data_IF_946326005365
#
_entry.id   IF_946326005365
#
_cell.length_a   1.000
_cell.length_b   1.000
_cell.length_c   1.000
_cell.angle_alpha   90.00
_cell.angle_beta   90.00
_cell.angle_gamma   90.00
#
_symmetry.space_group_name_H-M   'P 1'
#
loop_
_entity.id
_entity.type
_entity.pdbx_description
1 polymer ?
#
# COMPACT_ATOMS: atom_id res chain seq x y z
N UNK A 1 4.73 -71.94 9.51
CA UNK A 1 3.62 -71.93 9.06
C UNK A 1 3.00 -70.74 9.52
N UNK A 2 2.68 -69.18 8.78
CA UNK A 2 2.68 -67.75 9.01
C UNK A 2 1.23 -67.70 9.97
N UNK A 3 1.16 -67.15 11.32
CA UNK A 3 -0.16 -66.71 11.84
C UNK A 3 -0.28 -65.32 10.76
N UNK A 4 -1.43 -65.17 10.59
CA UNK A 4 -2.03 -63.68 10.23
C UNK A 4 -2.61 -63.08 11.71
N UNK A 5 -1.76 -62.05 11.65
CA UNK A 5 -2.56 -60.58 12.42
C UNK A 5 -2.80 -59.33 11.39
N UNK A 6 -3.93 -59.48 11.23
CA UNK A 6 -4.85 -58.15 10.44
C UNK A 6 -5.09 -57.14 11.85
N UNK A 7 -3.97 -55.67 11.22
CA UNK A 7 -4.21 -54.95 12.40
C UNK A 7 -5.07 -53.93 10.98
N UNK A 8 -6.06 -53.51 11.80
CA UNK A 8 -6.61 -52.14 11.29
C UNK A 8 -6.04 -50.69 11.95
N UNK A 9 -6.54 -50.40 10.41
CA UNK A 9 -5.40 -48.89 10.01
C UNK A 9 -6.95 -48.09 10.23
N UNK A 10 -6.71 -47.38 11.39
CA UNK A 10 -7.36 -46.55 11.95
C UNK A 10 -7.13 -44.93 11.10
N UNK A 11 -8.44 -44.97 10.04
CA UNK A 11 -7.78 -43.45 9.09
C UNK A 11 -8.21 -42.05 9.82
N UNK A 12 -7.28 -41.56 10.84
CA UNK A 12 -7.98 -40.43 11.44
C UNK A 12 -7.69 -39.13 9.72
N UNK A 13 -8.69 -38.92 8.95
CA UNK A 13 -9.28 -37.98 8.78
C UNK A 13 -8.55 -36.36 9.24
N UNK A 14 -7.89 -35.64 8.88
CA UNK A 14 -7.44 -34.10 9.19
C UNK A 14 -8.20 -33.44 8.26
N UNK A 15 -9.50 -32.71 9.30
CA UNK A 15 -10.46 -31.71 8.43
C UNK A 15 -9.09 -30.70 8.30
N UNK A 16 -8.71 -30.92 7.57
CA UNK A 16 -8.05 -29.25 6.55
C UNK A 16 -9.88 -28.33 6.58
N UNK A 17 -9.41 -27.24 7.51
CA UNK A 17 -10.23 -26.18 7.58
C UNK A 17 -10.35 -25.06 5.68
N UNK A 18 -11.01 -25.81 4.98
CA UNK A 18 -11.70 -25.39 3.80
C UNK A 18 -11.72 -24.03 3.93
N UNK A 19 -10.69 -22.72 4.13
CA UNK A 19 -11.21 -21.79 3.96
C UNK A 19 -12.20 -21.02 2.60
N UNK A 20 -13.00 -21.39 2.65
CA UNK A 20 -14.80 -20.85 1.70
C UNK A 20 -13.90 -19.13 1.22
N UNK A 21 -13.10 -19.47 -0.02
CA UNK A 21 -12.91 -17.90 -0.82
C UNK A 21 -14.25 -17.43 -1.10
N UNK A 22 -14.62 -15.96 0.07
CA UNK A 22 -15.71 -16.00 -0.53
C UNK A 22 -15.63 -14.81 -1.70
N UNK A 23 -16.26 -15.99 -3.01
CA UNK A 23 -16.02 -15.46 -4.28
C UNK A 23 -17.19 -14.28 -4.24
N UNK A 24 -16.65 -13.24 -3.92
CA UNK A 24 -17.37 -11.62 -4.65
C UNK A 24 -18.60 -11.80 -5.59
N UNK A 25 -19.32 -11.44 -4.72
CA UNK A 25 -20.56 -11.20 -6.09
C UNK A 25 -20.28 -9.82 -6.08
N UNK A 26 -20.52 -9.95 -7.62
CA UNK A 26 -20.11 -8.69 -8.06
C UNK A 26 -21.59 -7.72 -8.09
N UNK A 27 -21.69 -6.81 -7.04
CA UNK A 27 -22.42 -5.98 -6.82
C UNK A 27 -23.05 -5.62 -7.90
N UNK A 28 -24.61 -6.07 -7.95
CA UNK A 28 -25.57 -5.71 -9.26
C UNK A 28 -25.04 -4.20 -8.88
N UNK A 29 -24.99 -3.16 -10.35
CA UNK A 29 -25.06 -2.12 -10.04
C UNK A 29 -23.51 -0.95 -9.66
N UNK A 30 -22.55 -2.11 -9.90
CA UNK A 30 -21.00 -1.56 -9.57
C UNK A 30 -21.06 -0.75 -10.89
N UNK A 31 -20.36 0.70 -10.81
CA UNK A 31 -20.55 1.57 -12.32
C UNK A 31 -19.36 1.26 -12.84
N UNK A 32 -18.44 0.77 -11.96
CA UNK A 32 -16.64 0.56 -12.08
C UNK A 32 -16.52 -0.51 -13.01
N UNK A 33 -15.44 -0.38 -14.11
CA UNK A 33 -15.11 -0.90 -15.06
C UNK A 33 -13.32 -1.14 -15.15
N UNK A 34 -13.11 -2.50 -15.77
CA UNK A 34 -11.88 -2.80 -15.80
C UNK A 34 -11.00 -1.98 -17.09
N UNK A 35 -9.79 -1.68 -16.87
CA UNK A 35 -9.60 -1.19 -17.47
C UNK A 35 -7.92 -1.37 -17.92
N UNK A 36 -7.24 -2.02 -19.04
CA UNK A 36 -6.00 -1.81 -19.22
C UNK A 36 -5.45 -0.45 -19.20
N UNK A 37 -4.36 -0.64 -18.05
CA UNK A 37 -3.43 0.89 -18.11
C UNK A 37 -2.30 0.42 -19.06
N UNK A 38 -0.95 0.65 -18.85
CA UNK A 38 0.09 1.05 -19.64
C UNK A 38 0.02 -0.97 -19.94
N UNK A 39 0.64 -1.35 -20.94
CA UNK A 39 0.75 -2.86 -21.37
C UNK A 39 0.38 -4.26 -20.84
N UNK A 40 0.09 -4.09 -19.37
CA UNK A 40 -0.13 -5.49 -18.56
C UNK A 40 -0.99 -5.66 -17.79
N UNK A 41 -1.21 -4.09 -16.97
CA UNK A 41 -2.28 -4.07 -15.63
C UNK A 41 -3.58 -3.66 -15.80
N UNK A 42 -4.33 -4.54 -15.38
CA UNK A 42 -5.76 -4.47 -14.92
C UNK A 42 -6.57 -3.55 -13.81
N UNK A 43 -7.21 -2.47 -13.88
CA UNK A 43 -7.18 -1.66 -12.91
C UNK A 43 -9.16 -1.70 -13.35
N UNK A 44 -9.96 -1.61 -11.93
CA UNK A 44 -10.68 -1.39 -11.91
C UNK A 44 -11.07 0.25 -11.65
N UNK A 45 -11.65 1.34 -12.63
CA UNK A 45 -11.80 2.23 -12.42
C UNK A 45 -13.52 2.71 -12.26
N UNK A 46 -13.59 3.54 -11.22
CA UNK A 46 -14.83 4.19 -11.40
C UNK A 46 -15.01 5.45 -12.76
N UNK A 47 -16.32 5.56 -13.21
CA UNK A 47 -16.83 6.52 -14.64
C UNK A 47 -15.97 7.79 -14.13
N UNK A 48 -15.52 8.31 -15.19
CA UNK A 48 -14.64 9.69 -15.35
C UNK A 48 -13.38 9.59 -14.72
N UNK A 49 -13.02 8.45 -14.39
CA UNK A 49 -11.63 8.73 -13.69
C UNK A 49 -10.85 7.65 -14.57
N UNK A 50 -9.17 7.85 -14.91
CA UNK A 50 -8.35 7.27 -15.12
C UNK A 50 -7.27 7.60 -14.60
N UNK A 51 -6.24 6.44 -14.32
CA UNK A 51 -5.08 6.34 -14.03
C UNK A 51 -4.15 7.25 -14.87
N UNK A 52 -3.31 8.15 -14.19
CA UNK A 52 -2.01 8.43 -14.88
C UNK A 52 -1.63 7.17 -15.67
N UNK A 53 -0.29 7.98 -16.45
CA UNK A 53 0.62 7.25 -17.43
C UNK A 53 1.97 7.23 -16.67
N UNK A 54 2.32 6.04 -16.33
CA UNK A 54 3.92 6.14 -15.39
C UNK A 54 5.04 6.43 -16.23
N UNK A 55 5.80 7.58 -16.06
CA UNK A 55 7.18 7.73 -16.46
C UNK A 55 7.62 6.23 -16.21
N UNK A 56 9.25 5.98 -17.13
CA UNK A 56 9.95 5.47 -17.51
C UNK A 56 11.28 5.86 -17.33
N UNK A 57 12.21 5.14 -16.88
CA UNK A 57 13.86 4.95 -16.62
C UNK A 57 14.23 3.99 -17.31
N UNK A 58 15.64 3.66 -18.12
CA UNK A 58 16.06 2.52 -18.06
C UNK A 58 17.40 2.79 -17.93
N UNK A 59 17.99 2.32 -17.43
CA UNK A 59 19.89 2.13 -17.21
C UNK A 59 19.92 0.71 -17.30
N UNK A 60 21.19 0.37 -18.36
CA UNK A 60 22.09 -0.68 -18.76
C UNK A 60 23.35 -0.74 -18.52
N UNK A 61 23.15 -2.20 -17.74
CA UNK A 61 24.72 -2.73 -17.31
C UNK A 61 25.24 -4.21 -17.30
N UNK A 62 26.33 -4.28 -18.41
CA UNK A 62 26.73 -6.18 -18.64
C UNK A 62 25.21 -6.54 -19.39
N UNK A 63 24.56 -7.69 -19.54
CA UNK A 63 23.80 -8.12 -20.03
C UNK A 63 22.32 -7.63 -19.12
N UNK A 64 22.20 -6.92 -18.51
CA UNK A 64 21.00 -6.56 -17.61
C UNK A 64 20.69 -5.30 -17.69
N UNK A 65 19.90 -5.08 -17.84
CA UNK A 65 18.92 -3.71 -17.58
C UNK A 65 18.32 -3.41 -16.34
N UNK A 66 18.08 -2.43 -15.46
CA UNK A 66 16.70 -1.82 -14.32
C UNK A 66 16.12 -0.73 -15.09
N UNK A 67 14.49 -1.45 -14.99
CA UNK A 67 13.71 -0.49 -15.69
C UNK A 67 12.99 -0.14 -14.40
N UNK A 68 12.59 1.60 -14.24
CA UNK A 68 11.94 1.63 -13.18
C UNK A 68 11.10 2.61 -13.84
N UNK A 69 9.31 2.34 -12.98
CA UNK A 69 8.43 2.91 -13.67
C UNK A 69 7.55 3.80 -12.06
N UNK A 70 7.51 5.36 -12.39
CA UNK A 70 6.91 6.06 -11.56
C UNK A 70 5.69 6.98 -11.78
N UNK A 71 4.66 7.34 -11.37
CA UNK A 71 4.29 8.23 -11.91
C UNK A 71 4.48 9.69 -12.35
N UNK A 72 5.59 10.20 -11.43
CA UNK A 72 6.15 11.05 -11.75
C UNK A 72 7.56 11.47 -10.79
N UNK A 73 8.25 10.51 -10.84
CA UNK A 73 9.38 10.39 -10.08
C UNK A 73 9.91 11.19 -8.96
N UNK A 74 8.83 11.79 -8.36
CA UNK A 74 8.32 13.03 -7.11
C UNK A 74 8.22 12.03 -5.65
N UNK A 75 8.53 13.33 -5.20
CA UNK A 75 8.18 13.26 -3.48
C UNK A 75 6.40 12.35 -3.16
N UNK A 76 6.68 11.28 -2.44
CA UNK A 76 4.88 10.61 -2.44
C UNK A 76 4.90 10.31 -3.47
N UNK A 77 5.60 9.47 -4.30
CA UNK A 77 5.06 8.57 -5.74
C UNK A 77 5.73 6.98 -5.09
N UNK A 78 5.02 6.33 -5.86
CA UNK A 78 5.92 4.95 -5.43
C UNK A 78 6.38 4.56 -6.95
N UNK A 79 7.57 3.76 -6.65
CA UNK A 79 7.95 3.21 -8.04
C UNK A 79 8.34 1.93 -7.78
N UNK A 80 7.58 1.08 -9.65
CA UNK A 80 7.97 -0.08 -9.23
C UNK A 80 9.20 0.07 -10.73
N UNK A 81 10.36 -1.35 -9.91
CA UNK A 81 11.19 -1.50 -10.50
C UNK A 81 11.34 -2.97 -11.34
N UNK A 82 11.99 -3.04 -12.71
CA UNK A 82 12.29 -4.50 -12.97
C UNK A 82 13.90 -4.65 -13.31
N UNK A 83 14.10 -5.59 -12.83
CA UNK A 83 15.29 -6.08 -12.97
C UNK A 83 15.32 -7.15 -13.58
N UNK A 84 15.90 -6.88 -15.47
CA UNK A 84 16.15 -8.63 -16.19
C UNK A 84 16.95 -8.20 -17.67
N UNK A 85 17.37 -9.28 -17.79
CA UNK A 85 18.50 -9.83 -18.97
C UNK A 85 17.96 -8.95 -20.18
N UNK A 86 19.27 -8.29 -21.03
CA UNK A 86 19.05 -7.68 -22.06
C UNK A 86 18.72 -8.83 -22.89
N UNK A 87 17.04 -8.79 -23.60
CA UNK A 87 17.09 -9.49 -24.60
C UNK A 87 16.55 -8.83 -25.90
N UNK A 88 16.88 -9.54 -27.25
CA UNK A 88 16.46 -9.29 -28.53
C UNK A 88 14.45 -9.06 -28.43
N UNK A 89 13.84 -8.01 -29.18
CA UNK A 89 12.56 -8.04 -29.41
C UNK A 89 11.98 -9.67 -29.34
N UNK A 90 11.08 -10.17 -28.86
CA UNK A 90 10.22 -11.31 -28.90
C UNK A 90 11.22 -12.15 -29.01
N UNK A 91 12.52 -12.42 -27.80
CA UNK A 91 13.22 -13.33 -27.22
C UNK A 91 13.15 -13.25 -25.71
N UNK A 92 12.80 -14.82 -24.74
CA UNK A 92 12.92 -15.30 -23.74
C UNK A 92 14.41 -15.04 -22.57
N UNK A 93 14.67 -14.72 -21.94
CA UNK A 93 15.85 -14.66 -21.25
C UNK A 93 16.79 -16.07 -21.35
N UNK A 94 18.13 -15.89 -21.57
CA UNK A 94 18.75 -17.62 -20.80
C UNK A 94 18.57 -17.55 -20.01
N UNK A 95 18.59 -19.23 -20.09
CA UNK A 95 18.74 -19.51 -18.55
C UNK A 95 19.79 -19.17 -17.12
N UNK A 96 20.80 -19.14 -17.97
CA UNK A 96 21.81 -18.83 -16.96
C UNK A 96 21.50 -17.22 -16.89
N UNK A 97 21.46 -16.68 -17.63
CA UNK A 97 21.55 -15.26 -17.32
C UNK A 97 20.32 -14.57 -16.45
N UNK A 98 18.73 -15.77 -16.69
CA UNK A 98 17.66 -15.93 -15.46
C UNK A 98 18.51 -16.42 -13.96
N UNK A 99 19.11 -17.52 -14.04
CA UNK A 99 19.96 -17.80 -12.32
C UNK A 99 20.81 -16.79 -11.81
N UNK A 100 21.70 -16.05 -12.68
CA UNK A 100 22.70 -14.84 -12.36
C UNK A 100 21.99 -13.91 -11.49
N UNK A 101 20.52 -14.00 -11.49
CA UNK A 101 19.80 -12.54 -10.83
C UNK A 101 19.51 -13.18 -9.57
N UNK A 102 20.07 -14.36 -8.88
CA UNK A 102 20.42 -14.17 -7.77
C UNK A 102 21.30 -13.25 -7.11
N UNK A 103 22.07 -12.84 -7.85
CA UNK A 103 23.67 -11.43 -6.92
C UNK A 103 22.64 -10.32 -7.14
N UNK A 104 21.43 -10.27 -8.13
CA UNK A 104 20.57 -8.82 -8.23
C UNK A 104 20.43 -8.26 -7.06
N UNK A 105 20.59 -6.82 -6.69
CA UNK A 105 20.38 -6.55 -5.52
C UNK A 105 19.42 -4.74 -5.78
N UNK A 106 18.57 -4.22 -5.07
CA UNK A 106 18.51 -2.83 -5.52
C UNK A 106 17.92 -2.23 -4.09
N UNK A 107 18.88 -0.91 -3.87
CA UNK A 107 18.45 -0.20 -2.43
C UNK A 107 18.14 1.05 -3.09
N UNK A 108 16.93 1.89 -2.79
CA UNK A 108 17.35 3.41 -2.50
C UNK A 108 17.30 4.41 -1.16
N UNK A 109 17.91 4.98 -1.16
CA UNK A 109 18.68 5.73 -0.47
C UNK A 109 19.04 4.73 1.30
N UNK A 110 19.62 4.08 0.31
CA UNK A 110 20.43 2.84 1.49
C UNK A 110 19.52 1.74 2.36
N UNK A 111 18.32 1.76 1.47
CA UNK A 111 17.23 0.77 2.25
C UNK A 111 16.77 -0.21 1.34
N UNK A 112 16.64 -1.63 1.70
CA UNK A 112 16.73 -2.66 0.83
C UNK A 112 15.28 -2.43 -0.17
N UNK A 113 15.72 -2.80 -1.53
CA UNK A 113 13.76 -2.79 -1.93
C UNK A 113 13.86 -4.55 -2.22
N UNK A 114 12.57 -4.98 -1.35
CA UNK A 114 12.42 -6.31 -1.96
C UNK A 114 12.37 -7.02 -2.98
N UNK A 115 12.91 -7.74 -3.64
CA UNK A 115 12.64 -8.37 -5.41
C UNK A 115 12.20 -9.55 -5.26
N UNK A 116 10.66 -9.48 -6.17
CA UNK A 116 10.33 -10.77 -6.47
C UNK A 116 11.05 -11.63 -7.71
N UNK A 117 10.87 -12.89 -7.89
CA UNK A 117 11.61 -13.43 -9.13
C UNK A 117 10.07 -13.82 -9.77
N UNK A 118 10.39 -13.39 -10.94
CA UNK A 118 9.40 -13.00 -12.67
C UNK A 118 10.14 -14.48 -13.51
N UNK A 119 8.82 -15.11 -14.71
CA UNK A 119 9.54 -15.81 -15.46
C UNK A 119 10.52 -14.85 -16.12
N UNK A 120 10.73 -13.61 -16.61
CA UNK A 120 11.09 -13.04 -17.24
C UNK A 120 12.36 -12.06 -16.40
N UNK A 121 12.39 -12.22 -14.92
CA UNK A 121 13.11 -11.08 -14.34
C UNK A 121 13.08 -11.40 -12.69
N UNK A 122 13.26 -10.10 -12.55
CA UNK A 122 13.03 -9.79 -11.16
C UNK A 122 12.35 -8.49 -10.91
N UNK A 123 11.39 -8.12 -9.93
CA UNK A 123 10.86 -6.97 -9.83
C UNK A 123 10.79 -6.61 -8.56
N UNK A 124 10.15 -5.33 -8.13
CA UNK A 124 10.10 -4.54 -6.67
C UNK A 124 9.69 -3.49 -6.85
N UNK A 125 9.49 -3.00 -5.22
CA UNK A 125 8.23 -1.64 -5.26
C UNK A 125 9.15 -1.09 -4.08
N UNK A 126 9.12 0.68 -4.04
CA UNK A 126 9.32 1.44 -3.42
C UNK A 126 8.88 2.84 -3.07
N UNK A 127 9.73 3.56 -2.25
CA UNK A 127 8.48 5.02 -2.18
C UNK A 127 9.85 6.19 -2.10
N UNK A 128 9.20 7.10 -2.92
CA UNK A 128 9.99 8.43 -2.57
C UNK A 128 9.26 9.00 -1.83
N UNK A 129 10.34 9.15 -0.59
CA UNK A 129 9.33 10.00 0.47
C UNK A 129 9.45 11.14 0.11
N UNK A 130 8.15 11.80 0.83
CA UNK A 130 7.44 13.01 0.93
C UNK A 130 8.83 14.45 1.42
N UNK A 131 9.45 13.46 2.38
CA UNK A 131 10.60 14.63 3.26
C UNK A 131 12.22 14.50 2.52
N UNK A 132 12.22 13.78 1.58
CA UNK A 132 13.51 13.34 1.33
C UNK A 132 13.87 14.72 0.42
N UNK A 133 15.73 15.15 0.16
CA UNK A 133 16.09 15.76 -0.73
C UNK A 133 15.73 15.57 -2.08
N UNK A 134 15.90 16.53 -2.97
CA UNK A 134 16.14 16.54 -4.23
C UNK A 134 17.36 15.85 -4.53
N UNK A 135 16.79 14.76 -5.77
CA UNK A 135 17.40 13.70 -5.89
C UNK A 135 17.59 12.49 -4.84
N UNK A 136 17.56 11.03 -5.25
CA UNK A 136 17.78 10.00 -4.34
C UNK A 136 18.76 9.12 -5.03
N UNK A 137 19.22 8.75 -4.12
CA UNK A 137 20.82 7.23 -4.76
C UNK A 137 20.13 5.87 -4.66
N UNK A 138 20.22 5.47 -6.02
CA UNK A 138 20.05 4.28 -6.53
C UNK A 138 20.96 3.10 -6.39
N UNK A 139 21.31 2.44 -5.46
CA UNK A 139 22.11 1.29 -5.28
C UNK A 139 21.48 0.07 -6.28
N UNK A 140 22.09 -0.39 -7.17
CA UNK A 140 22.12 -1.23 -8.07
C UNK A 140 22.87 -2.28 -8.07
N UNK A 141 22.53 -3.51 -7.75
CA UNK A 141 24.37 -4.80 -7.85
C UNK A 141 23.52 -5.47 -9.72
N UNK A 142 23.78 -5.62 -10.31
CA UNK A 142 24.17 -6.55 -11.48
C UNK A 142 24.83 -7.45 -11.75
N UNK A 143 24.14 -8.28 -12.15
CA UNK A 143 25.30 -9.50 -12.45
C UNK A 143 26.59 -9.61 -13.50
N UNK A 144 27.61 -9.87 -13.19
CA UNK A 144 28.27 -10.00 -14.24
C UNK A 144 28.11 -10.99 -15.24
N UNK A 145 28.83 -11.78 -16.63
CA UNK A 145 28.13 -12.25 -17.18
C UNK A 145 28.93 -13.86 -16.67
N UNK A 146 30.23 -13.25 -16.41
CA UNK A 146 31.40 -14.05 -15.61
C UNK A 146 32.05 -13.76 -14.65
N UNK A 147 33.07 -14.35 -14.07
CA UNK A 147 33.12 -14.04 -12.57
C UNK A 147 34.40 -13.15 -12.94
N UNK A 148 34.40 -12.14 -12.53
CA UNK A 148 36.16 -11.24 -12.89
C UNK A 148 37.24 -12.04 -12.62
N UNK A 149 38.57 -11.60 -12.82
CA UNK A 149 39.78 -12.13 -12.57
C UNK A 149 39.98 -11.83 -11.06
N UNK A 150 39.01 -10.87 -10.65
CA UNK A 150 39.16 -10.88 -9.02
C UNK A 150 38.02 -11.72 -8.22
N UNK A 151 37.27 -12.43 -9.30
CA UNK A 151 36.62 -13.51 -8.37
C UNK A 151 35.34 -12.93 -7.94
N UNK A 152 34.58 -11.72 -8.36
CA UNK A 152 33.36 -11.27 -8.09
C UNK A 152 32.57 -11.54 -9.26
N UNK A 153 31.32 -12.13 -8.54
CA UNK A 153 30.04 -12.55 -9.33
C UNK A 153 29.11 -11.58 -10.07
N UNK A 154 29.52 -9.75 -9.36
CA UNK A 154 28.10 -8.95 -9.53
C UNK A 154 29.18 -7.95 -9.24
N UNK A 155 28.74 -6.94 -10.04
CA UNK A 155 28.99 -5.53 -9.98
C UNK A 155 28.01 -4.65 -8.99
N UNK A 156 28.58 -3.32 -8.38
CA UNK A 156 27.31 -2.42 -7.57
C UNK A 156 27.83 -1.22 -8.44
N UNK A 157 26.37 -0.17 -8.64
CA UNK A 157 26.22 1.05 -9.37
C UNK A 157 25.59 2.08 -8.52
N UNK A 158 25.79 3.13 -8.28
CA UNK A 158 25.61 3.99 -7.70
C UNK A 158 24.69 5.14 -8.51
N UNK A 159 23.40 4.86 -8.98
CA UNK A 159 23.10 6.23 -9.66
C UNK A 159 21.93 6.96 -9.38
N UNK A 160 22.22 8.57 -9.51
CA UNK A 160 21.57 9.37 -9.32
C UNK A 160 20.32 9.53 -9.65
N UNK A 161 19.08 8.90 -9.11
CA UNK A 161 17.98 9.25 -9.47
C UNK A 161 17.38 10.98 -9.30
N UNK A 162 17.14 11.28 -10.72
CA UNK A 162 16.54 12.64 -10.45
C UNK A 162 15.15 12.56 -10.03
N UNK A 163 14.60 13.12 -8.64
CA UNK A 163 13.33 13.06 -8.21
C UNK A 163 12.90 14.52 -8.45
N UNK A 164 11.60 14.73 -8.74
CA UNK A 164 10.68 16.31 -8.70
C UNK A 164 10.24 16.55 -6.71
N UNK A 165 10.44 17.34 -6.42
CA UNK A 165 9.89 17.96 -5.03
C UNK A 165 8.14 18.15 -5.44
N UNK A 166 7.67 17.16 -4.70
CA UNK A 166 6.14 17.42 -4.42
C UNK A 166 5.56 18.54 -4.05
N UNK A 167 5.17 19.96 -4.26
CA UNK A 167 4.44 21.11 -3.34
C UNK A 167 3.27 20.78 -2.84
N UNK A 168 3.27 20.31 -1.67
CA UNK A 168 2.21 19.58 -1.04
C UNK A 168 1.26 20.84 -0.49
N UNK A 169 -0.05 20.92 -0.66
CA UNK A 169 -1.06 21.97 -0.18
C UNK A 169 -1.26 22.13 1.17
N UNK A 170 -1.24 23.63 1.69
CA UNK A 170 -1.11 23.97 2.83
C UNK A 170 -2.39 24.46 3.46
N UNK A 171 -2.88 24.00 4.33
CA UNK A 171 -4.48 24.30 4.73
C UNK A 171 -4.58 25.56 5.48
N UNK A 172 -5.05 26.87 5.93
CA UNK A 172 -5.08 27.73 6.89
C UNK A 172 -6.18 27.82 7.67
N UNK A 173 -7.31 26.96 7.18
CA UNK A 173 -8.58 27.04 7.87
C UNK A 173 -8.42 25.88 8.92
N UNK A 174 -9.11 25.85 10.12
CA UNK A 174 -8.96 25.13 11.14
C UNK A 174 -10.18 24.03 10.90
N UNK A 175 -9.94 23.14 11.27
CA UNK A 175 -11.11 22.07 11.07
C UNK A 175 -11.59 21.66 12.88
N UNK A 176 -12.77 21.41 13.02
CA UNK A 176 -13.45 21.86 14.20
C UNK A 176 -14.43 20.55 14.20
N UNK A 177 -13.46 19.60 14.83
CA UNK A 177 -13.48 17.80 15.24
C UNK A 177 -14.43 17.44 16.24
N UNK A 178 -15.17 18.60 16.59
CA UNK A 178 -16.16 18.57 18.10
C UNK A 178 -15.50 18.20 19.16
N UNK A 179 -16.20 16.66 19.61
CA UNK A 179 -15.52 16.06 21.02
C UNK A 179 -13.64 15.85 20.44
N UNK A 180 -12.91 15.56 19.19
CA UNK A 180 -11.73 15.41 19.13
C UNK A 180 -10.89 16.97 19.10
N UNK A 181 -11.47 18.08 19.03
CA UNK A 181 -11.02 19.10 19.45
C UNK A 181 -11.28 19.73 20.89
N UNK A 182 -12.24 18.87 21.84
CA UNK A 182 -11.93 19.24 22.93
C UNK A 182 -10.26 18.51 23.87
N UNK A 183 -9.53 19.16 24.24
CA UNK A 183 -8.44 19.12 25.01
C UNK A 183 -8.87 17.77 26.18
N UNK A 184 -10.08 18.44 26.76
CA UNK A 184 -10.39 17.48 28.18
C UNK A 184 -10.48 15.98 27.26
N UNK A 185 -11.05 15.59 26.32
CA UNK A 185 -11.28 14.73 25.84
C UNK A 185 -10.35 13.30 26.20
N UNK A 186 -9.00 13.74 26.39
CA UNK A 186 -7.70 13.66 26.44
C UNK A 186 -7.39 12.87 27.41
N UNK A 187 -7.82 13.98 28.31
CA UNK A 187 -7.57 13.72 29.96
C UNK A 187 -8.29 12.23 30.36
N UNK A 188 -9.68 11.59 30.01
CA UNK A 188 -10.14 10.81 30.12
C UNK A 188 -9.65 9.69 30.44
N UNK A 189 -9.67 8.60 32.04
CA UNK A 189 -8.80 7.57 32.03
C UNK A 189 -9.07 6.54 30.75
N UNK A 190 -10.43 5.93 30.41
CA UNK A 190 -11.47 4.92 29.62
C UNK A 190 -10.67 5.28 28.02
N UNK A 191 -10.48 6.86 27.77
CA UNK A 191 -9.98 7.60 26.39
C UNK A 191 -8.35 7.02 26.49
N UNK A 192 -7.95 7.65 26.99
CA UNK A 192 -6.00 7.08 27.52
C UNK A 192 -6.33 5.92 27.14
N UNK A 193 -6.74 4.94 27.81
CA UNK A 193 -6.45 2.99 27.75
C UNK A 193 -7.16 2.67 26.57
N UNK A 194 -8.24 3.28 25.99
CA UNK A 194 -8.53 2.76 24.53
C UNK A 194 -6.85 3.47 23.58
N UNK A 195 -7.11 4.33 23.89
CA UNK A 195 -5.88 4.76 22.54
C UNK A 195 -4.75 4.11 22.69
N UNK A 196 -4.40 3.81 23.85
CA UNK A 196 -2.86 3.13 24.62
C UNK A 196 -3.15 1.74 23.33
N UNK A 197 -4.20 1.16 23.85
CA UNK A 197 -4.48 -0.33 23.49
C UNK A 197 -4.72 -0.38 21.62
N UNK A 198 -5.33 0.70 21.41
CA UNK A 198 -5.35 0.76 19.75
C UNK A 198 -4.33 1.13 19.21
N UNK A 199 -3.00 2.07 19.62
CA UNK A 199 -1.90 1.86 19.50
C UNK A 199 -0.86 1.18 19.35
N UNK A 200 -1.07 -0.17 20.23
CA UNK A 200 -0.44 -1.53 20.10
C UNK A 200 -1.38 -2.38 18.87
N UNK A 201 -2.56 -2.29 18.43
CA UNK A 201 -3.14 -3.10 17.83
C UNK A 201 -2.31 -2.50 16.26
N UNK A 202 -2.24 -1.39 15.82
CA UNK A 202 -1.98 -0.85 15.09
C UNK A 202 -0.27 -1.00 14.62
N UNK A 203 0.55 -1.06 15.95
CA UNK A 203 1.71 -0.93 15.81
C UNK A 203 2.25 -2.51 15.16
N UNK A 204 1.18 -3.37 15.64
CA UNK A 204 0.77 -5.39 15.57
C UNK A 204 0.93 -5.03 14.29
N UNK A 205 -0.26 -4.47 13.54
CA UNK A 205 -0.78 -4.67 12.10
C UNK A 205 0.39 -4.13 11.06
N UNK A 206 0.58 -3.05 11.57
CA UNK A 206 1.70 -2.25 10.62
C UNK A 206 3.11 -3.22 10.93
N UNK A 207 3.26 -3.91 11.63
CA UNK A 207 4.47 -4.48 11.62
C UNK A 207 4.95 -6.07 10.93
N UNK A 208 3.09 -6.45 10.47
CA UNK A 208 3.05 -7.46 9.74
C UNK A 208 3.86 -7.64 8.32
N UNK A 209 4.06 -8.69 7.71
CA UNK A 209 5.24 -9.14 6.71
C UNK A 209 4.82 -10.30 5.86
N UNK A 210 4.23 -10.06 5.36
CA UNK A 210 3.74 -11.31 4.28
C UNK A 210 4.19 -10.93 2.96
N UNK A 211 4.63 -12.83 2.15
CA UNK A 211 4.89 -12.05 1.00
C UNK A 211 4.28 -11.13 0.15
N UNK A 212 5.19 -11.13 -1.35
CA UNK A 212 4.23 -10.17 -2.27
C UNK A 212 2.62 -10.90 -2.51
N UNK A 213 1.41 -9.96 -2.25
CA UNK A 213 0.43 -10.49 -3.13
C UNK A 213 -0.09 -9.26 -4.25
N UNK A 214 0.66 -8.32 -4.37
CA UNK A 214 0.33 -7.59 -6.14
C UNK A 214 0.81 -8.23 -6.83
N UNK A 215 -0.18 -8.32 -7.89
CA UNK A 215 -0.06 -8.91 -8.92
C UNK A 215 -0.49 -7.36 -10.58
N UNK A 216 -0.82 -8.26 -11.50
CA UNK A 216 -1.31 -7.47 -12.48
C UNK A 216 -2.60 -6.80 -12.17
N UNK A 217 -3.28 -6.95 -11.28
CA UNK A 217 -4.76 -6.42 -10.95
C UNK A 217 -4.95 -5.81 -9.93
N UNK A 218 -5.17 -4.11 -10.10
CA UNK A 218 -5.29 -3.44 -9.50
C UNK A 218 -6.99 -2.76 -8.93
N UNK A 219 -7.08 -1.77 -8.19
CA UNK A 219 -8.65 -1.12 -7.98
C UNK A 219 -8.64 -0.19 -7.28
N UNK A 220 -9.13 1.17 -8.24
CA UNK A 220 -9.66 2.10 -7.05
C UNK A 220 -10.53 1.54 -6.29
N UNK A 221 -10.75 2.70 -4.87
CA UNK A 221 -11.20 1.67 -3.84
C UNK A 221 -12.74 2.60 -3.73
N UNK A 222 -13.37 2.86 -4.55
CA UNK A 222 -14.49 3.72 -4.92
C UNK A 222 -14.86 3.52 -5.65
N UNK A 223 -16.22 3.72 -6.02
CA UNK A 223 -17.20 3.43 -7.42
C UNK A 223 -17.48 4.95 -7.58
N UNK A 224 -16.43 6.42 -7.31
CA UNK A 224 -16.63 7.97 -7.80
C UNK A 224 -15.76 7.86 -7.65
N UNK A 225 -14.66 8.72 -8.42
CA UNK A 225 -13.52 9.56 -8.13
C UNK A 225 -13.94 11.09 -7.79
N UNK A 226 -13.17 11.53 -6.39
CA UNK A 226 -13.24 13.00 -6.41
C UNK A 226 -12.54 12.84 -5.21
N UNK A 227 -11.36 13.65 -4.99
CA UNK A 227 -10.20 13.91 -3.91
C UNK A 227 -10.33 15.25 -3.43
N UNK A 228 -11.44 14.90 -1.93
CA UNK A 228 -11.47 16.29 -1.02
C UNK A 228 -10.47 16.69 -0.22
N UNK A 229 -9.55 15.93 0.04
CA UNK A 229 -8.04 16.34 0.39
C UNK A 229 -6.97 15.27 -0.45
N UNK A 230 -5.67 16.02 -1.03
CA UNK A 230 -4.84 15.67 -1.37
C UNK A 230 -3.73 14.94 -0.56
N UNK A 231 -3.36 13.58 -0.95
CA UNK A 231 -2.48 13.71 0.09
C UNK A 231 -1.25 14.37 0.64
N UNK A 232 -0.56 14.18 1.45
CA UNK A 232 0.13 15.10 2.49
C UNK A 232 -0.18 16.63 2.69
N UNK A 233 -1.10 16.68 2.43
CA UNK A 233 -1.57 18.36 2.68
C UNK A 233 -1.31 18.21 4.31
N UNK A 234 -1.16 19.70 4.46
CA UNK A 234 -0.65 20.85 5.69
C UNK A 234 -2.22 20.76 6.58
N UNK A 235 -2.46 20.15 7.40
CA UNK A 235 -3.78 20.80 7.75
C UNK A 235 -3.85 21.24 9.19
N UNK A 236 -4.58 21.97 9.50
CA UNK A 236 -4.78 22.53 11.11
C UNK A 236 -6.40 22.36 11.53
N UNK A 237 -6.08 21.93 12.61
CA UNK A 237 -7.37 21.68 13.93
C UNK A 237 -7.33 22.69 14.53
N UNK A 238 -8.55 22.82 14.75
CA UNK A 238 -9.37 23.88 15.98
C UNK A 238 -9.16 23.20 17.55
N UNK A 239 -8.75 23.52 18.32
CA UNK A 239 -8.35 23.36 20.03
C UNK A 239 -9.26 24.18 20.62
N UNK A 240 -9.58 23.06 21.84
CA UNK A 240 -10.17 23.88 23.33
C UNK A 240 -9.89 23.40 24.14
N UNK A 241 -10.90 24.04 25.24
CA UNK A 241 -11.11 23.54 26.82
C UNK A 241 -12.13 23.98 27.65
N UNK A 242 -13.16 23.50 28.32
CA UNK A 242 -14.08 23.89 29.12
C UNK A 242 -13.52 24.01 30.52
N UNK A 243 -13.48 25.29 30.78
CA UNK A 243 -12.78 25.49 32.44
C UNK A 243 -14.28 26.78 33.02
N UNK A 244 -14.60 26.41 34.27
CA UNK A 244 -15.84 27.11 34.73
C UNK A 244 -16.69 27.48 33.78
N UNK A 245 -17.22 26.63 32.99
CA UNK A 245 -18.66 27.03 32.02
C UNK A 245 -17.77 27.74 30.87
N UNK A 246 -16.65 28.56 30.77
CA UNK A 246 -15.97 28.96 29.77
C UNK A 246 -15.07 28.13 28.53
N UNK A 247 -15.57 28.37 27.15
CA UNK A 247 -14.87 27.48 26.35
C UNK A 247 -13.79 28.50 26.26
N UNK A 248 -12.82 28.04 26.30
CA UNK A 248 -11.35 28.73 25.71
C UNK A 248 -10.04 27.72 24.87
N UNK A 249 -9.91 28.82 24.10
CA UNK A 249 -9.10 28.07 22.52
C UNK A 249 -8.03 28.29 22.86
N UNK A 250 -7.76 27.36 22.59
CA UNK A 250 -5.52 27.09 22.24
C UNK A 250 -5.49 27.03 20.78
N UNK A 251 -3.95 28.08 20.61
CA UNK A 251 -3.59 27.66 19.18
C UNK A 251 -3.76 26.27 18.21
N UNK A 252 -3.61 26.38 17.11
CA UNK A 252 -4.25 25.55 16.44
C UNK A 252 -2.97 24.84 16.16
N UNK A 253 -3.54 23.59 15.90
CA UNK A 253 -2.58 22.07 15.56
C UNK A 253 -2.67 22.00 14.03
N UNK A 254 -0.83 22.02 14.06
CA UNK A 254 -0.65 21.60 12.41
C UNK A 254 -0.34 19.87 12.50
N UNK A 255 -1.30 19.49 11.19
CA UNK A 255 -0.72 18.00 10.82
C UNK A 255 -0.65 17.66 9.51
N UNK A 256 0.21 16.74 9.12
CA UNK A 256 0.31 15.83 7.94
C UNK A 256 -0.69 15.09 7.51
N UNK A 257 -1.51 15.25 6.51
CA UNK A 257 -2.40 14.20 5.95
C UNK A 257 -1.74 13.10 5.26
N UNK A 258 -1.38 12.07 5.96
CA UNK A 258 -0.58 11.18 5.38
C UNK A 258 -1.16 9.85 4.39
N UNK A 259 -2.59 10.43 3.83
CA UNK A 259 -3.45 9.42 2.91
C UNK A 259 -4.15 10.50 1.78
N UNK A 260 -5.13 10.32 1.79
CA UNK A 260 -5.77 11.05 0.40
C UNK A 260 -7.66 10.85 0.99
N UNK A 261 -8.06 11.93 1.17
CA UNK A 261 -9.83 11.37 1.35
C UNK A 261 -10.57 11.55 0.16
N UNK A 262 -10.85 10.57 -0.29
CA UNK A 262 -12.32 10.44 -1.53
C UNK A 262 -13.69 10.61 -0.91
N UNK A 263 -14.49 11.51 -1.62
CA UNK A 263 -15.77 11.79 -1.39
C UNK A 263 -16.39 10.38 -1.37
N UNK A 264 -16.97 10.21 -0.11
CA UNK A 264 -18.29 9.15 -0.17
C UNK A 264 -18.65 9.64 0.35
N UNK A 265 -20.38 8.69 0.39
CA UNK A 265 -21.62 9.26 1.68
C UNK A 265 -21.36 7.59 2.64
N UNK A 266 -22.56 7.84 4.06
CA UNK A 266 -22.61 6.97 4.73
C UNK A 266 -23.19 6.00 4.16
N UNK A 267 -22.29 4.49 3.92
CA UNK A 267 -22.87 3.28 3.47
C UNK A 267 -22.74 2.91 1.86
N UNK A 268 -21.61 4.03 1.28
CA UNK A 268 -21.25 3.60 0.09
C UNK A 268 -20.37 2.45 0.17
N UNK A 269 -20.12 1.93 -1.26
CA UNK A 269 -18.93 0.52 -0.94
C UNK A 269 -17.35 1.13 -1.05
N UNK A 270 -16.41 0.42 -0.18
CA UNK A 270 -15.17 0.49 -0.29
C UNK A 270 -14.51 -0.64 -0.84
N UNK A 271 -13.44 -0.61 -1.55
CA UNK A 271 -12.99 -2.02 -1.99
C UNK A 271 -11.24 -1.55 -2.05
N UNK A 272 -10.96 -3.11 -1.68
CA UNK A 272 -9.63 -3.36 -1.57
C UNK A 272 -8.42 -2.65 -2.85
N UNK A 273 -7.40 -1.68 -2.53
CA UNK A 273 -6.67 -1.51 -3.71
C UNK A 273 -5.62 -2.05 -4.82
N UNK A 274 -5.41 -3.55 -3.66
CA UNK A 274 -4.77 -4.39 -4.00
C UNK A 274 -4.68 -5.56 -3.26
N UNK A 275 -4.65 -6.88 -4.01
CA UNK A 275 -4.64 -8.40 -3.02
C UNK A 275 -4.02 -8.36 -1.95
N UNK A 276 -4.21 -8.79 -0.86
CA UNK A 276 -3.51 -8.89 0.16
C UNK A 276 -4.22 -9.81 1.54
N UNK A 277 -3.74 -10.05 2.68
CA UNK A 277 -4.12 -10.03 3.71
C UNK A 277 -4.48 -9.04 4.87
N UNK A 278 -5.98 -8.90 5.19
CA UNK A 278 -6.61 -8.18 6.11
C UNK A 278 -5.67 -8.04 7.64
N UNK A 279 -4.53 -7.33 8.00
CA UNK A 279 -4.37 -7.45 9.59
C UNK A 279 -4.88 -6.85 10.55
N UNK A 280 -5.77 -6.00 10.13
CA UNK A 280 -6.43 -5.03 10.73
C UNK A 280 -7.85 -4.79 10.67
N UNK A 281 -8.81 -5.17 11.44
CA UNK A 281 -10.07 -4.72 10.82
C UNK A 281 -10.84 -4.40 12.05
N UNK A 282 -11.20 -3.27 12.87
CA UNK A 282 -11.29 -2.68 13.93
C UNK A 282 -12.16 -1.34 14.14
N UNK A 283 -13.52 -0.93 15.33
CA UNK A 283 -13.53 0.28 15.29
C UNK A 283 -12.40 1.01 16.67
N UNK A 284 -11.17 1.87 15.37
CA UNK A 284 -10.81 2.43 16.52
C UNK A 284 -11.48 4.03 17.20
N UNK A 285 -10.85 4.77 17.78
CA UNK A 285 -10.98 6.26 18.76
C UNK A 285 -11.17 7.25 17.52
N UNK A 286 -9.74 7.28 16.88
CA UNK A 286 -9.74 8.31 15.98
C UNK A 286 -9.68 7.67 14.41
N UNK A 287 -9.82 6.60 13.69
CA UNK A 287 -9.80 6.60 13.09
C UNK A 287 -11.36 5.56 12.46
N UNK A 288 -12.19 5.88 13.54
CA UNK A 288 -13.40 4.99 12.99
C UNK A 288 -13.27 3.54 12.97
N UNK A 289 -14.26 2.98 11.94
CA UNK A 289 -13.81 1.78 11.41
C UNK A 289 -12.49 1.93 10.48
N UNK A 290 -11.67 0.77 11.39
CA UNK A 290 -10.55 0.68 10.13
C UNK A 290 -10.36 -0.79 9.99
N UNK A 291 -9.87 -1.01 8.74
CA UNK A 291 -9.23 -2.01 7.90
C UNK A 291 -7.89 -1.50 8.01
N UNK A 292 -7.28 -2.50 7.83
CA UNK A 292 -5.48 -2.46 6.72
C UNK A 292 -5.47 -3.33 6.78
N UNK A 293 -4.58 -3.61 5.27
CA UNK A 293 -3.94 -4.70 4.33
C UNK A 293 -3.06 -4.92 3.91
N UNK A 294 -2.07 -5.79 4.37
CA UNK A 294 -1.10 -6.23 4.04
C UNK A 294 -0.53 -6.82 2.51
N UNK A 295 -0.22 -5.76 1.69
CA UNK A 295 0.11 -6.53 0.47
C UNK A 295 1.45 -7.50 0.26
N UNK A 296 2.39 -7.09 1.14
CA UNK A 296 3.36 -7.69 0.93
C UNK A 296 4.55 -6.72 1.17
N UNK A 297 5.88 -7.53 1.10
CA UNK A 297 7.28 -6.65 1.46
C UNK A 297 7.14 -5.11 2.15
N UNK A 298 6.50 -5.12 3.14
CA UNK A 298 6.14 -3.88 3.65
C UNK A 298 5.33 -2.97 3.31
N UNK A 299 4.52 -3.56 2.33
CA UNK A 299 3.37 -2.35 1.47
C UNK A 299 1.91 -2.64 2.28
N UNK A 300 1.24 -1.77 2.51
CA UNK A 300 0.24 -1.31 3.42
C UNK A 300 -0.61 -0.64 2.94
N UNK A 301 -2.34 -0.76 2.46
CA UNK A 301 -3.01 0.19 2.45
C UNK A 301 -3.65 0.59 3.84
N UNK A 302 -4.46 1.35 4.19
CA UNK A 302 -5.42 1.11 5.30
C UNK A 302 -6.72 2.29 5.06
N UNK A 303 -7.66 2.21 5.69
CA UNK A 303 -9.19 2.41 4.50
C UNK A 303 -10.00 2.77 5.76
N UNK A 304 -9.92 4.38 6.25
CA UNK A 304 -10.71 4.75 8.12
C UNK A 304 -12.44 5.20 7.73
N UNK A 305 -12.22 5.33 9.16
CA UNK A 305 -14.16 6.53 8.85
C UNK A 305 -15.02 5.41 8.28
N UNK A 306 -15.06 3.90 8.33
CA UNK A 306 -15.82 3.00 7.70
C UNK A 306 -17.09 3.15 8.91
N UNK A 307 -18.40 3.27 8.37
CA UNK A 307 -19.86 2.77 8.78
C UNK A 307 -19.65 1.31 9.03
N UNK A 308 -18.96 0.44 8.22
CA UNK A 308 -19.05 -1.38 8.22
C UNK A 308 -17.95 -1.81 7.99
N UNK A 309 -17.46 -2.66 8.59
CA UNK A 309 -16.37 -3.93 8.05
C UNK A 309 -16.87 -4.86 7.95
N UNK A 310 -16.48 -5.32 6.32
CA UNK A 310 -16.85 -6.41 5.79
C UNK A 310 -15.83 -7.17 5.59
N UNK A 311 -14.54 -7.28 6.75
CA UNK A 311 -13.69 -8.68 6.62
C UNK A 311 -13.12 -8.44 7.82
N UNK A 312 -12.48 -9.34 8.15
CA UNK A 312 -11.78 -9.58 9.14
C UNK A 312 -10.50 -10.30 9.43
N UNK A 313 -9.60 -10.19 10.88
CA UNK A 313 -8.25 -9.71 10.48
C UNK A 313 -8.31 -11.43 10.11
N UNK A 314 -6.91 -11.48 9.04
CA UNK A 314 -7.03 -13.25 8.43
C UNK A 314 -7.13 -12.78 6.93
N UNK A 315 -8.20 -12.57 6.85
CA UNK A 315 -9.12 -12.53 5.83
C UNK A 315 -8.23 -12.33 4.28
N UNK A 316 -8.18 -13.09 3.40
CA UNK A 316 -7.46 -12.98 2.00
C UNK A 316 -8.30 -12.28 1.35
N UNK A 317 -7.93 -11.23 0.79
CA UNK A 317 -8.69 -10.04 -0.70
C UNK A 317 -8.20 -9.87 -1.90
N UNK A 318 -9.14 -10.40 -2.83
CA UNK A 318 -8.45 -9.64 -4.51
C UNK A 318 -8.58 -8.19 -4.32
N UNK A 319 -7.85 -7.69 -5.91
CA UNK A 319 -7.97 -5.99 -6.06
C UNK A 319 -9.69 -5.83 -6.37
N UNK A 320 -10.08 -4.87 -6.17
CA UNK A 320 -11.63 -4.32 -6.33
C UNK A 320 -13.10 -5.27 -5.44
N UNK A 321 -12.45 -6.31 -4.57
CA UNK A 321 -13.37 -6.77 -3.87
C UNK A 321 -13.84 -5.66 -2.42
N UNK A 322 -15.08 -5.72 -2.52
CA UNK A 322 -16.10 -4.91 -1.66
C UNK A 322 -15.53 -5.44 0.55
N UNK A 323 -14.85 -4.80 1.24
CA UNK A 323 -14.51 -4.72 2.23
C UNK A 323 -14.68 -3.82 3.50
N UNK A 324 -15.80 -3.12 3.02
CA UNK A 324 -16.12 -1.93 3.73
C UNK A 324 -17.66 -1.15 3.02
N UNK A 325 -17.55 -0.28 3.99
CA UNK A 325 -18.83 0.66 3.30
C UNK A 325 -18.44 2.55 4.08
N UNK A 326 -18.60 3.26 3.37
CA UNK A 326 -17.86 4.60 3.75
C UNK A 326 -18.71 5.58 4.98
N UNK A 327 -17.99 6.06 5.82
CA UNK A 327 -19.06 6.38 7.11
C UNK A 327 -18.30 7.70 7.27
N UNK A 328 -18.93 8.09 8.81
CA UNK A 328 -18.01 9.24 9.36
C UNK A 328 -18.17 9.30 10.56
N UNK A 329 -17.04 7.63 11.24
CA UNK A 329 -16.99 7.35 12.30
C UNK A 329 -15.63 7.99 12.40
N UNK A 330 -15.52 8.16 14.15
CA UNK A 330 -13.93 8.72 14.82
C UNK A 330 -13.92 10.09 14.10
N UNK A 331 -12.45 10.40 14.24
CA UNK A 331 -12.12 11.67 13.86
C UNK A 331 -12.32 12.29 12.84
N UNK A 332 -13.48 12.40 12.45
CA UNK A 332 -13.87 13.28 10.90
C UNK A 332 -15.29 15.04 11.50
N UNK A 333 -14.85 14.96 10.09
CA UNK A 333 -15.87 16.44 9.78
C UNK A 333 -17.45 15.88 8.82
N UNK A 334 -17.15 15.18 8.16
CA UNK A 334 -18.06 14.71 7.25
C UNK A 334 -17.67 13.47 6.91
N UNK A 335 -18.80 12.76 5.88
CA UNK A 335 -18.25 11.45 5.57
C UNK A 335 -17.16 11.43 4.43
N UNK A 336 -16.28 10.28 4.27
CA UNK A 336 -15.02 10.25 3.49
C UNK A 336 -14.68 8.99 3.74
N UNK A 337 -14.11 8.50 2.53
CA UNK A 337 -12.75 7.31 2.69
C UNK A 337 -11.72 8.42 2.73
N UNK A 338 -10.43 8.09 3.74
CA UNK A 338 -9.72 7.99 4.13
C UNK A 338 -8.83 6.82 3.69
N UNK A 339 -7.98 6.97 2.52
CA UNK A 339 -6.93 5.71 2.32
C UNK A 339 -5.68 6.35 2.12
N UNK A 340 -5.09 5.68 2.93
CA UNK A 340 -3.57 5.54 3.13
C UNK A 340 -2.43 4.64 2.24
N UNK A 341 -1.51 4.23 1.91
CA UNK A 341 -0.85 3.93 1.86
C UNK A 341 0.83 3.87 1.73
N UNK A 342 1.45 3.10 2.47
CA UNK A 342 2.63 2.89 3.14
C UNK A 342 3.45 1.56 2.21
N UNK A 343 4.71 2.27 2.44
CA UNK A 343 6.07 1.52 1.75
C UNK A 343 7.07 1.25 2.68
N UNK A 344 7.18 0.57 3.63
CA UNK A 344 8.45 0.15 4.40
C UNK A 344 8.24 1.32 5.79
N UNK A 345 6.92 1.83 6.01
CA UNK A 345 6.82 2.60 6.87
C UNK A 345 6.44 3.97 6.74
N UNK A 346 6.96 4.18 5.62
CA UNK A 346 6.96 5.61 4.46
C UNK A 346 5.26 5.64 4.01
N UNK A 347 4.76 7.03 4.06
CA UNK A 347 3.63 7.28 3.27
C UNK A 347 3.47 7.29 2.06
N UNK A 348 3.13 7.07 1.06
CA UNK A 348 3.03 7.47 -0.07
C UNK A 348 1.78 7.74 -0.90
N UNK A 349 1.15 8.77 -2.44
CA UNK A 349 0.27 8.93 -2.24
C UNK A 349 -0.66 7.61 -3.32
N UNK A 350 -1.63 6.78 -2.49
CA UNK A 350 -1.93 6.00 -2.90
C UNK A 350 -2.38 5.71 -4.16
N UNK A 351 -2.82 6.76 -5.13
CA UNK A 351 -3.21 6.71 -6.19
C UNK A 351 -1.94 6.61 -7.25
N UNK A 352 -0.47 6.41 -7.00
CA UNK A 352 0.47 6.52 -7.61
C UNK A 352 1.08 5.10 -8.23
N UNK A 353 -0.01 3.72 -7.19
CA UNK A 353 0.10 2.66 -7.05
C UNK A 353 -0.13 2.10 -8.43
N UNK A 354 -1.83 2.71 -8.81
CA UNK A 354 -2.91 2.66 -10.00
C UNK A 354 -2.18 3.00 -11.28
N UNK A 355 -0.88 4.01 -11.27
CA UNK A 355 -0.56 4.37 -12.58
C UNK A 355 0.60 3.20 -13.35
N UNK A 356 1.34 2.81 -12.10
CA UNK A 356 1.79 1.59 -12.14
C UNK A 356 1.99 0.06 -13.10
N UNK A 357 2.70 -0.16 -14.09
CA UNK A 357 2.89 -1.34 -14.97
C UNK A 357 3.34 -2.49 -14.20
N UNK A 358 2.59 -2.76 -13.17
CA UNK A 358 2.31 -3.84 -12.02
C UNK A 358 2.34 -5.37 -13.09
N UNK A 359 3.11 -6.31 -13.09
CA UNK A 359 2.89 -7.77 -13.65
C UNK A 359 3.90 -8.80 -13.10
#
# INVERSE_FOLDING_TARGET
>A
MRSRFTSVLLFVALLVPTTKAVQGRQDEGNPRKWIKTASETSVAVPPGYRPDKAQMRVYKHGSYKLVLYSRGFATGDMVYAEIHPLTAPGKKPEAEQMERLKFAALKYNGINVALDKRSWGLRGLFAIYPHQKENGWLGWTYPLDQKSATGDEAKFESIRLKVHLTKFPVYTSSLKLGKYSNLQTYQKPEVLARIKEERTMKQKAFASREPNHIENRLSHPRDMHKVTSPFYATRVTYQYEIKNGKKITHPPKKYIHKGLDLRAWVGQPIYALAPGKVVLAHTMFFEGGFTVIDHGHGIMSGYMHQSQLLVKPGDMVQAGQLIGKAGATGMVTAAHLHLSLWVNGFPVDPLSLLSLPVR
#
